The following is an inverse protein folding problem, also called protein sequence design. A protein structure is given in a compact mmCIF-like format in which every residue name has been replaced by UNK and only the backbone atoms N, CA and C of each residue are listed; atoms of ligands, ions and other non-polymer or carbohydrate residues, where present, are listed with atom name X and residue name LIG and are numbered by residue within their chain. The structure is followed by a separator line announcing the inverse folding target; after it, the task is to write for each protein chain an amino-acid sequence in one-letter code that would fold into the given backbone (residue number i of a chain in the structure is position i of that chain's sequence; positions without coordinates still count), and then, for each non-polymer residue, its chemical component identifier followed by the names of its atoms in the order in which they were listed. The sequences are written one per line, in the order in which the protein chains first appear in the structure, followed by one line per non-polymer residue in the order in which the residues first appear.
data_IF_694189612945
#
_entry.id   IF_694189612945
#
_cell.length_a   1.000
_cell.length_b   1.000
_cell.length_c   1.000
_cell.angle_alpha   90.00
_cell.angle_beta   90.00
_cell.angle_gamma   90.00
#
_symmetry.space_group_name_H-M   'P 1'
#
loop_
_entity.id
_entity.type
_entity.pdbx_description
1 polymer ?
#
# COMPACT_ATOMS: atom_id res chain seq x y z
N UNK A 1 17.86 8.58 6.21
CA UNK A 1 17.34 9.53 4.48
C UNK A 1 16.42 8.66 3.29
N UNK A 2 15.96 9.61 3.82
CA UNK A 2 14.40 9.11 3.08
C UNK A 2 14.69 9.38 1.62
N UNK A 3 13.99 8.40 0.84
CA UNK A 3 14.40 8.19 -0.95
C UNK A 3 13.60 9.24 -1.40
N UNK A 4 14.29 9.76 -2.24
CA UNK A 4 13.32 11.09 -3.02
C UNK A 4 12.42 10.07 -4.08
N UNK A 5 11.62 10.31 -4.22
CA UNK A 5 10.35 9.42 -5.72
C UNK A 5 11.06 9.78 -6.65
N UNK A 6 11.98 8.81 -7.57
CA UNK A 6 11.91 8.77 -8.82
C UNK A 6 10.56 9.54 -10.01
N UNK A 7 10.76 10.53 -10.19
CA UNK A 7 9.72 11.17 -10.81
C UNK A 7 9.77 10.65 -12.27
N UNK A 8 9.38 10.29 -12.99
CA UNK A 8 9.42 10.16 -14.51
C UNK A 8 8.89 11.20 -15.12
N UNK A 9 10.55 11.07 -16.21
CA UNK A 9 10.60 11.80 -17.54
C UNK A 9 9.30 12.21 -18.28
N UNK A 10 9.63 13.15 -18.64
CA UNK A 10 7.82 12.91 -19.71
C UNK A 10 7.97 12.36 -20.50
N UNK A 11 9.27 12.07 -21.22
CA UNK A 11 9.22 11.06 -22.37
C UNK A 11 8.51 9.60 -21.84
N UNK A 12 8.74 9.33 -20.76
CA UNK A 12 8.29 7.92 -19.63
C UNK A 12 6.68 8.22 -19.60
N UNK A 13 6.25 9.55 -19.24
CA UNK A 13 4.73 9.84 -19.11
C UNK A 13 3.98 9.49 -20.67
N UNK A 14 4.68 10.26 -21.40
CA UNK A 14 4.55 10.03 -22.68
C UNK A 14 4.11 8.22 -23.25
N UNK A 15 5.06 7.61 -22.99
CA UNK A 15 4.85 6.28 -23.37
C UNK A 15 4.10 5.40 -22.92
N UNK A 16 3.75 6.18 -21.25
CA UNK A 16 2.67 5.39 -20.34
C UNK A 16 1.31 5.51 -20.80
N UNK A 17 1.44 7.33 -21.05
CA UNK A 17 0.06 7.66 -21.47
C UNK A 17 -0.47 7.28 -23.02
N UNK A 18 0.43 7.09 -23.71
CA UNK A 18 0.39 5.89 -25.24
C UNK A 18 -0.27 4.82 -25.32
N UNK A 19 0.54 3.73 -24.33
CA UNK A 19 0.35 2.38 -23.56
C UNK A 19 -1.17 2.34 -23.46
N UNK A 20 -1.58 3.39 -22.30
CA UNK A 20 -2.94 3.78 -22.39
C UNK A 20 -3.87 3.76 -23.01
N UNK A 21 -3.49 4.46 -23.87
CA UNK A 21 -4.82 5.27 -24.94
C UNK A 21 -4.51 3.51 -25.90
N UNK A 22 -3.92 2.43 -26.07
CA UNK A 22 -3.57 1.41 -26.98
C UNK A 22 -4.40 0.17 -26.51
N UNK A 23 -4.82 0.51 -24.62
CA UNK A 23 -5.68 -0.67 -24.55
C UNK A 23 -6.72 -0.86 -25.15
N UNK A 24 -7.21 -2.05 -25.31
CA UNK A 24 -8.80 -2.09 -25.60
C UNK A 24 -10.06 -2.41 -24.39
N UNK A 25 -10.88 -0.64 -24.22
CA UNK A 25 -11.75 -0.78 -23.35
C UNK A 25 -12.92 -1.83 -23.56
N UNK A 26 -13.34 -2.61 -22.88
CA UNK A 26 -14.60 -2.86 -23.27
C UNK A 26 -15.63 -2.03 -23.01
N UNK A 27 -16.37 -1.77 -24.08
CA UNK A 27 -17.18 -1.34 -23.96
C UNK A 27 -18.47 -1.45 -23.13
N UNK A 28 -18.84 -2.74 -22.97
CA UNK A 28 -20.10 -3.20 -22.29
C UNK A 28 -19.69 -3.05 -20.64
N UNK A 29 -18.27 -2.49 -20.48
CA UNK A 29 -18.10 -2.34 -18.70
C UNK A 29 -18.69 -0.86 -18.85
N UNK A 30 -19.29 -0.96 -17.97
CA UNK A 30 -20.45 0.62 -17.09
C UNK A 30 -19.81 0.93 -15.90
N UNK A 31 -18.30 0.23 -15.66
CA UNK A 31 -18.06 0.70 -14.25
C UNK A 31 -18.80 0.36 -13.12
N UNK A 32 -18.99 -0.91 -13.23
CA UNK A 32 -20.31 -1.36 -12.10
C UNK A 32 -18.62 -1.93 -11.31
N UNK A 33 -19.16 -2.59 -9.51
CA UNK A 33 -18.24 -3.52 -8.79
C UNK A 33 -18.23 -4.89 -9.52
N UNK A 34 -16.94 -5.27 -9.57
CA UNK A 34 -17.00 -6.54 -9.61
C UNK A 34 -16.67 -7.97 -8.47
N UNK A 35 -17.02 -8.64 -8.64
CA UNK A 35 -17.67 -9.80 -7.41
C UNK A 35 -16.72 -9.96 -6.65
N UNK A 36 -15.82 -10.51 -6.86
CA UNK A 36 -14.49 -10.36 -6.00
C UNK A 36 -13.85 -9.16 -5.11
N UNK A 37 -14.00 -7.96 -5.72
CA UNK A 37 -13.50 -6.62 -5.23
C UNK A 37 -14.75 -6.69 -4.51
N UNK A 38 -16.22 -6.23 -4.54
CA UNK A 38 -16.98 -6.34 -3.86
C UNK A 38 -17.11 -7.09 -2.26
N UNK A 39 -17.15 -8.51 -2.40
CA UNK A 39 -17.00 -9.49 -1.17
C UNK A 39 -15.90 -9.51 -0.48
N UNK A 40 -14.90 -8.53 -0.95
CA UNK A 40 -13.88 -8.20 -0.55
C UNK A 40 -13.50 -7.07 0.67
N UNK A 41 -14.35 -6.38 -0.21
CA UNK A 41 -15.09 -4.73 0.69
C UNK A 41 -16.02 -5.01 1.43
N UNK A 42 -17.08 -5.65 1.51
CA UNK A 42 -17.86 -6.29 2.49
C UNK A 42 -17.39 -7.01 3.79
N UNK A 43 -15.87 -7.53 4.02
CA UNK A 43 -15.11 -8.60 5.22
C UNK A 43 -14.68 -6.80 5.91
N UNK A 44 -15.45 -7.04 6.81
CA UNK A 44 -15.15 -5.83 8.27
C UNK A 44 -13.47 -5.59 8.35
N UNK A 45 -13.05 -4.78 9.41
CA UNK A 45 -12.18 -5.01 9.98
C UNK A 45 -11.46 -5.68 10.54
N UNK A 46 -12.40 -6.63 11.66
CA UNK A 46 -12.61 -7.83 12.52
C UNK A 46 -11.92 -7.45 13.54
N UNK A 47 -11.49 -8.65 14.05
CA UNK A 47 -9.98 -8.84 15.17
C UNK A 47 -8.98 -8.88 14.85
N UNK A 48 -8.86 -8.69 13.62
CA UNK A 48 -7.72 -8.75 12.80
C UNK A 48 -6.84 -7.42 12.41
N UNK A 49 -7.59 -6.80 12.39
CA UNK A 49 -7.43 -5.42 12.20
C UNK A 49 -7.66 -5.12 10.50
N UNK A 50 -8.28 -6.17 9.63
CA UNK A 50 -8.72 -5.63 8.16
C UNK A 50 -7.15 -6.58 7.38
N UNK A 51 -7.00 -7.41 8.14
CA UNK A 51 -5.71 -7.76 7.78
C UNK A 51 -6.22 -9.15 6.53
N UNK A 52 -7.60 -9.58 7.05
CA UNK A 52 -8.16 -10.78 5.92
C UNK A 52 -8.74 -10.15 4.69
N UNK A 53 -9.61 -8.64 5.37
CA UNK A 53 -10.13 -7.42 4.26
C UNK A 53 -9.04 -7.76 2.84
N UNK A 54 -7.62 -6.73 3.60
CA UNK A 54 -6.83 -6.64 2.97
C UNK A 54 -6.16 -7.22 1.92
N UNK A 55 -6.03 -9.14 2.38
CA UNK A 55 -5.48 -10.03 1.58
C UNK A 55 -6.60 -10.22 0.47
N UNK A 56 -7.86 -10.38 0.82
CA UNK A 56 -9.03 -11.04 -0.27
C UNK A 56 -9.15 -9.77 -0.94
N UNK A 57 -8.54 -8.47 -0.83
CA UNK A 57 -8.89 -7.41 -1.67
C UNK A 57 -7.60 -7.90 -2.54
N UNK A 58 -6.17 -7.90 -2.25
CA UNK A 58 -5.58 -7.82 -3.13
C UNK A 58 -5.46 -9.30 -4.22
N UNK A 59 -5.90 -10.04 -3.60
CA UNK A 59 -6.25 -11.48 -4.42
C UNK A 59 -7.45 -11.18 -5.63
N UNK A 60 -8.31 -10.32 -5.13
CA UNK A 60 -9.20 -10.14 -6.09
C UNK A 60 -8.92 -9.01 -7.00
N UNK A 61 -8.02 -8.27 -6.86
CA UNK A 61 -7.10 -7.11 -7.67
C UNK A 61 -5.96 -8.29 -9.08
N UNK A 62 -5.72 -9.09 -8.84
CA UNK A 62 -5.10 -10.28 -9.47
C UNK A 62 -5.95 -9.90 -11.01
N UNK A 63 -7.20 -10.53 -10.43
CA UNK A 63 -8.02 -11.12 -11.81
C UNK A 63 -9.07 -9.75 -12.03
N UNK A 64 -9.34 -8.58 -11.45
CA UNK A 64 -10.45 -7.43 -11.49
C UNK A 64 -9.79 -6.55 -12.02
N UNK A 65 -10.23 -5.50 -12.77
CA UNK A 65 -10.10 -4.23 -13.29
C UNK A 65 -10.36 -3.01 -11.70
N UNK A 66 -9.70 -1.68 -11.57
CA UNK A 66 -9.98 -0.68 -11.42
C UNK A 66 -10.53 0.46 -12.09
N UNK A 67 -11.77 1.10 -11.13
CA UNK A 67 -11.45 2.33 -11.93
C UNK A 67 -10.41 3.52 -11.61
N UNK A 68 -10.35 4.26 -12.34
CA UNK A 68 -9.58 5.41 -11.56
C UNK A 68 -10.14 6.58 -12.27
N UNK A 69 -10.20 7.96 -11.90
CA UNK A 69 -10.69 8.96 -11.99
C UNK A 69 -9.69 9.72 -13.23
N UNK A 70 -10.84 10.29 -14.16
CA UNK A 70 -9.65 10.90 -15.25
C UNK A 70 -10.15 12.55 -14.98
N UNK A 71 -9.39 13.57 -14.86
CA UNK A 71 -10.01 14.99 -14.60
C UNK A 71 -10.31 14.91 -16.30
N UNK A 72 -11.57 16.17 -17.02
CA UNK A 72 -11.55 16.14 -17.85
C UNK A 72 -11.41 17.44 -17.87
N UNK A 73 -9.87 18.23 -18.80
CA UNK A 73 -10.00 19.48 -18.57
C UNK A 73 -11.37 20.14 -19.82
N UNK A 74 -11.58 20.93 -19.89
CA UNK A 74 -12.70 21.30 -20.51
C UNK A 74 -12.08 21.62 -22.07
N UNK A 75 -12.78 20.93 -23.17
CA UNK A 75 -12.27 21.24 -24.11
C UNK A 75 -11.66 22.24 -24.77
N UNK A 76 -10.14 22.99 -25.11
CA UNK A 76 -9.74 24.18 -25.24
C UNK A 76 -10.29 24.90 -26.52
N UNK A 77 -11.08 24.08 -27.52
CA UNK A 77 -11.92 24.33 -27.97
C UNK A 77 -13.26 25.38 -28.14
N UNK A 78 -13.57 24.97 -26.82
CA UNK A 78 -14.96 25.63 -26.06
C UNK A 78 -14.54 26.88 -25.82
N UNK A 79 -13.40 27.70 -25.19
CA UNK A 79 -13.00 28.93 -24.86
C UNK A 79 -12.14 29.56 -25.96
N UNK A 80 -11.71 29.39 -27.29
CA UNK A 80 -11.55 30.32 -28.37
C UNK A 80 -9.96 30.84 -27.75
N UNK A 81 -9.34 30.60 -27.08
CA UNK A 81 -7.99 31.09 -26.99
C UNK A 81 -7.08 29.82 -26.61
N UNK A 82 -5.50 29.91 -27.97
CA UNK A 82 -5.12 28.73 -27.91
C UNK A 82 -5.13 27.66 -28.74
N UNK A 83 -5.61 27.98 -29.82
CA UNK A 83 -5.02 27.11 -31.26
C UNK A 83 -4.04 26.92 -31.76
N UNK A 84 -3.14 25.82 -31.16
CA UNK A 84 -1.76 25.77 -31.50
C UNK A 84 -1.05 25.10 -30.14
N UNK A 85 -1.09 25.22 -29.26
CA UNK A 85 0.04 23.94 -28.24
C UNK A 85 -0.32 22.58 -28.56
N UNK A 86 0.48 21.98 -28.59
CA UNK A 86 0.52 20.69 -28.62
C UNK A 86 0.34 20.43 -27.22
N UNK A 87 -0.62 20.06 -26.29
CA UNK A 87 -0.81 19.40 -24.81
C UNK A 87 -1.87 18.59 -25.13
N UNK A 88 -1.49 17.24 -25.34
CA UNK A 88 -2.16 16.19 -24.31
C UNK A 88 -1.83 15.93 -23.59
N UNK A 89 -2.32 17.00 -22.38
CA UNK A 89 -1.69 16.39 -20.93
C UNK A 89 -1.80 14.93 -20.77
N UNK A 90 -0.21 13.79 -20.37
CA UNK A 90 -0.29 13.07 -19.68
C UNK A 90 -1.68 12.68 -18.71
N UNK A 91 -2.11 11.66 -18.85
CA UNK A 91 -3.72 11.81 -17.75
C UNK A 91 -3.01 11.52 -15.89
N UNK A 92 -3.48 12.46 -15.73
CA UNK A 92 -2.51 13.10 -14.44
C UNK A 92 -3.86 12.06 -13.58
N UNK A 93 -3.34 10.85 -12.56
CA UNK A 93 -3.71 10.43 -11.72
C UNK A 93 -4.01 11.05 -10.51
N UNK A 94 -5.15 10.84 -9.63
CA UNK A 94 -5.89 11.64 -8.99
C UNK A 94 -5.28 10.64 -7.52
N UNK A 95 -4.74 12.10 -6.63
CA UNK A 95 -3.60 11.23 -5.64
C UNK A 95 -4.29 11.66 -4.28
N UNK A 96 -4.48 10.72 -3.04
CA UNK A 96 -5.51 11.45 -1.77
C UNK A 96 -3.89 11.02 -0.95
N UNK A 97 -4.30 11.82 0.15
CA UNK A 97 -3.31 11.76 1.92
C UNK A 97 -3.99 10.41 2.29
N UNK A 98 -3.26 9.93 2.77
CA UNK A 98 -3.37 8.63 3.47
C UNK A 98 -1.68 8.70 4.56
N UNK A 99 -2.37 7.94 5.84
CA UNK A 99 -1.89 7.56 7.49
C UNK A 99 -0.68 7.44 6.55
N UNK A 100 0.12 6.92 5.60
CA UNK A 100 1.01 6.49 5.16
C UNK A 100 1.99 7.19 4.03
N UNK A 101 1.20 8.37 3.83
CA UNK A 101 1.81 9.45 2.88
C UNK A 101 0.78 9.80 1.96
N UNK A 102 0.93 9.61 0.28
CA UNK A 102 0.64 10.30 -0.38
C UNK A 102 0.10 8.69 -1.52
N UNK A 103 -0.59 8.50 -1.68
CA UNK A 103 -1.32 7.10 -2.08
C UNK A 103 -2.11 7.53 -3.60
N UNK A 104 -1.94 6.68 -4.67
CA UNK A 104 -3.14 6.85 -5.76
C UNK A 104 -4.28 6.50 -5.64
N UNK A 105 -5.24 7.23 -5.54
CA UNK A 105 -6.49 6.88 -5.49
C UNK A 105 -7.26 6.40 -6.89
N UNK A 106 -7.39 4.71 -6.39
CA UNK A 106 -8.49 3.75 -7.41
C UNK A 106 -9.91 4.07 -6.78
N UNK A 107 -10.58 2.98 -7.16
CA UNK A 107 -11.96 2.76 -6.58
C UNK A 107 -12.36 1.90 -7.75
N UNK A 108 -13.07 1.08 -6.93
CA UNK A 108 -13.95 -0.48 -6.79
C UNK A 108 -14.94 -0.25 -8.04
N UNK A 109 -15.67 0.78 -8.12
CA UNK A 109 -16.58 1.18 -8.89
C UNK A 109 -16.62 2.43 -8.95
N UNK A 110 -17.52 2.19 -10.98
CA UNK A 110 -17.82 4.11 -10.99
C UNK A 110 -18.76 4.49 -10.11
N UNK A 111 -20.25 3.81 -9.47
CA UNK A 111 -20.69 4.39 -8.19
C UNK A 111 -19.71 4.82 -7.01
N UNK A 112 -18.77 4.12 -6.64
CA UNK A 112 -17.97 4.21 -5.33
C UNK A 112 -16.76 5.85 -5.99
N UNK A 113 -16.63 6.28 -7.56
CA UNK A 113 -15.89 7.68 -7.48
C UNK A 113 -16.45 8.31 -7.27
N UNK A 114 -18.62 8.16 -8.06
CA UNK A 114 -19.01 9.25 -8.20
C UNK A 114 -19.69 9.43 -6.97
N UNK A 115 -19.64 8.86 -6.03
CA UNK A 115 -20.02 9.09 -4.77
C UNK A 115 -19.08 10.10 -3.92
N UNK A 116 -17.43 10.00 -3.82
CA UNK A 116 -16.58 10.79 -3.68
C UNK A 116 -16.23 11.82 -4.40
N UNK A 117 -15.97 12.04 -6.00
CA UNK A 117 -15.61 12.91 -7.01
C UNK A 117 -16.83 12.75 -7.84
N UNK A 118 -18.23 13.59 -7.84
CA UNK A 118 -19.10 13.60 -8.83
C UNK A 118 -18.78 14.36 -10.01
N UNK A 119 -17.66 15.09 -9.80
CA UNK A 119 -17.06 15.44 -11.87
C UNK A 119 -16.42 15.11 -12.03
N UNK A 120 -15.80 13.72 -11.57
CA UNK A 120 -14.97 13.28 -12.61
C UNK A 120 -15.36 12.14 -13.36
N UNK A 121 -14.32 11.58 -14.60
CA UNK A 121 -15.31 10.63 -15.58
C UNK A 121 -14.34 9.45 -15.13
N UNK A 122 -15.06 8.10 -14.97
CA UNK A 122 -14.15 6.96 -14.57
C UNK A 122 -13.97 6.53 -16.20
N UNK A 123 -12.55 5.72 -15.32
CA UNK A 123 -12.07 5.16 -16.62
C UNK A 123 -11.32 3.69 -15.89
N UNK A 124 -11.76 2.61 -16.73
CA UNK A 124 -11.89 1.43 -16.26
C UNK A 124 -10.17 0.53 -16.93
N UNK A 125 -9.47 0.43 -15.71
CA UNK A 125 -8.19 0.16 -16.18
C UNK A 125 -7.28 -1.34 -15.19
N UNK A 126 -6.58 -2.22 -15.79
CA UNK A 126 -6.35 -3.38 -14.87
C UNK A 126 -5.36 -2.52 -13.71
N UNK A 127 -4.89 -3.57 -12.77
CA UNK A 127 -4.48 -3.47 -11.39
C UNK A 127 -2.55 -3.07 -11.99
N UNK A 128 -2.01 -3.85 -13.04
CA UNK A 128 -0.81 -3.76 -13.14
C UNK A 128 -0.20 -2.47 -13.91
N UNK A 129 -1.06 -1.96 -14.63
CA UNK A 129 -1.17 -0.82 -15.07
C UNK A 129 -0.50 0.23 -14.30
N UNK A 130 -1.83 0.46 -13.05
CA UNK A 130 -2.01 1.43 -12.34
C UNK A 130 -0.96 0.81 -11.12
N UNK A 131 -0.49 -0.02 -11.24
CA UNK A 131 0.51 -0.45 -9.88
C UNK A 131 1.75 -0.35 -10.63
N UNK A 132 1.95 -0.21 -11.63
CA UNK A 132 3.52 0.29 -11.86
C UNK A 132 3.58 1.99 -11.83
N UNK A 133 2.56 2.99 -12.62
CA UNK A 133 2.07 4.12 -12.13
C UNK A 133 2.82 4.71 -10.76
N UNK A 134 1.88 3.83 -9.64
CA UNK A 134 1.70 4.00 -8.23
C UNK A 134 3.64 3.55 -7.66
N UNK A 135 3.86 2.85 -8.58
CA UNK A 135 5.18 2.64 -7.93
C UNK A 135 5.90 3.94 -8.33
N UNK A 136 6.00 4.96 -9.24
CA UNK A 136 6.53 5.95 -9.82
C UNK A 136 6.24 6.83 -8.69
N UNK A 137 4.68 7.65 -8.91
CA UNK A 137 4.44 8.52 -8.62
C UNK A 137 4.19 8.44 -6.94
N UNK A 138 3.99 7.28 -6.12
CA UNK A 138 3.48 7.82 -5.10
C UNK A 138 4.36 6.62 -3.96
N UNK A 139 5.33 6.09 -4.20
CA UNK A 139 6.06 4.87 -4.16
C UNK A 139 5.55 3.89 -3.64
N UNK A 140 4.83 3.44 -4.44
CA UNK A 140 4.37 2.00 -4.92
C UNK A 140 2.71 1.91 -3.51
N UNK A 141 2.35 3.43 -3.28
CA UNK A 141 1.16 3.21 -2.74
C UNK A 141 -0.46 3.45 -3.08
N UNK A 142 -1.48 2.82 -2.89
CA UNK A 142 -2.84 2.79 -3.58
C UNK A 142 -3.41 2.83 -2.64
N UNK A 143 -4.38 3.54 -2.69
CA UNK A 143 -6.01 4.05 -2.19
C UNK A 143 -6.91 3.45 -2.57
N UNK A 144 -7.59 2.49 -1.41
CA UNK A 144 -8.99 1.95 -2.85
C UNK A 144 -10.18 2.49 -1.94
N UNK A 145 -11.34 3.22 -2.57
CA UNK A 145 -12.06 4.07 -2.25
C UNK A 145 -12.22 5.07 -1.57
N UNK A 146 -10.97 5.87 -1.16
CA UNK A 146 -11.02 7.14 -0.71
C UNK A 146 -11.96 7.50 -0.47
N UNK A 147 -12.18 8.68 0.94
CA UNK A 147 -13.75 9.05 1.43
C UNK A 147 -14.69 8.16 1.55
N UNK A 148 -14.64 6.87 1.41
CA UNK A 148 -15.95 5.97 1.81
C UNK A 148 -15.15 5.34 2.85
N UNK A 149 -15.07 4.12 2.63
CA UNK A 149 -14.12 2.56 3.21
C UNK A 149 -13.10 2.61 2.34
N UNK A 150 -12.23 3.13 2.73
CA UNK A 150 -10.98 3.37 2.03
C UNK A 150 -9.69 2.01 2.91
N UNK A 151 -9.45 1.40 1.83
CA UNK A 151 -8.27 0.53 1.91
C UNK A 151 -6.83 1.04 1.60
N UNK A 152 -5.98 1.10 2.47
CA UNK A 152 -4.75 1.12 1.70
C UNK A 152 -3.85 0.26 1.38
N UNK A 153 -3.52 -0.11 0.19
CA UNK A 153 -2.39 -1.08 -0.32
C UNK A 153 -1.38 -0.89 -0.02
N UNK A 154 -0.55 -1.70 0.81
CA UNK A 154 0.73 -0.70 0.98
C UNK A 154 1.75 -1.55 -0.31
N UNK A 155 2.64 -0.70 -0.10
CA UNK A 155 3.89 -0.78 -1.60
C UNK A 155 4.16 -2.08 -1.72
N UNK A 156 4.64 -3.27 -0.61
CA UNK A 156 4.87 -4.52 -0.89
C UNK A 156 4.02 -5.10 -1.88
N UNK A 157 2.31 -4.79 -1.58
CA UNK A 157 1.20 -5.52 -2.17
C UNK A 157 1.57 -5.17 -3.79
N UNK A 158 1.38 -4.14 -3.81
CA UNK A 158 1.74 -3.26 -5.00
C UNK A 158 2.48 -3.41 -6.09
N UNK A 159 3.70 -3.50 -5.29
CA UNK A 159 4.84 -4.13 -5.96
C UNK A 159 4.86 -5.93 -6.88
N UNK A 160 3.92 -6.64 -6.01
CA UNK A 160 3.81 -7.60 -6.36
C UNK A 160 2.63 -8.09 -7.57
N UNK A 161 1.94 -7.21 -7.31
CA UNK A 161 0.46 -7.10 -8.55
C UNK A 161 1.05 -6.81 -9.68
N UNK A 162 2.30 -5.52 -9.58
CA UNK A 162 2.30 -4.89 -10.68
C UNK A 162 3.41 -5.73 -11.41
N UNK A 163 4.21 -6.36 -10.77
CA UNK A 163 5.14 -8.01 -11.14
C UNK A 163 4.40 -8.62 -12.05
N UNK A 164 3.17 -9.52 -11.08
CA UNK A 164 1.88 -10.69 -11.50
C UNK A 164 3.07 -11.56 -10.32
N UNK A 165 3.31 -11.31 -9.77
CA UNK A 165 3.59 -11.97 -8.04
C UNK A 165 2.80 -12.49 -7.31
N UNK A 166 3.18 -13.35 -6.85
CA UNK A 166 2.03 -13.93 -5.29
C UNK A 166 2.64 -13.01 -4.24
N UNK A 167 1.96 -11.53 -3.86
CA UNK A 167 2.06 -11.11 -2.51
C UNK A 167 1.89 -12.16 -1.15
N UNK A 168 3.06 -12.08 -0.26
CA UNK A 168 3.30 -12.75 0.98
C UNK A 168 3.35 -11.61 1.92
N UNK A 169 1.98 -11.36 2.59
CA UNK A 169 2.11 -10.26 3.98
C UNK A 169 2.52 -10.93 5.23
N UNK A 170 3.81 -9.48 5.54
CA UNK A 170 4.59 -9.70 6.80
C UNK A 170 4.11 -10.46 7.88
N UNK A 171 2.94 -10.61 7.94
CA UNK A 171 2.01 -11.24 9.25
C UNK A 171 1.77 -12.69 9.10
N UNK A 172 1.85 -13.39 7.44
CA UNK A 172 1.86 -14.52 7.01
C UNK A 172 3.13 -15.37 7.00
N UNK A 173 3.99 -14.37 6.73
CA UNK A 173 5.74 -15.08 6.80
C UNK A 173 6.21 -15.48 8.24
N UNK A 174 6.16 -16.52 8.33
CA UNK A 174 6.45 -17.77 9.49
C UNK A 174 7.79 -16.98 9.34
N UNK A 175 8.60 -17.47 8.13
CA UNK A 175 9.98 -17.49 8.13
C UNK A 175 10.63 -16.22 8.42
N UNK A 176 10.32 -15.30 8.31
CA UNK A 176 10.34 -13.30 8.94
C UNK A 176 10.39 -13.78 10.15
N UNK A 177 8.98 -14.08 11.07
CA UNK A 177 9.08 -14.15 11.92
C UNK A 177 10.24 -15.22 12.86
N UNK A 178 10.19 -16.07 12.41
CA UNK A 178 11.51 -16.88 13.25
C UNK A 178 13.11 -16.19 12.71
N UNK A 179 13.45 -15.73 11.81
CA UNK A 179 14.47 -14.61 11.32
C UNK A 179 14.61 -13.47 12.58
N UNK A 180 13.31 -12.78 12.82
CA UNK A 180 13.48 -11.42 13.78
C UNK A 180 13.67 -11.93 14.97
N UNK A 181 12.71 -13.36 15.46
CA UNK A 181 13.06 -13.90 17.22
C UNK A 181 14.58 -13.96 16.99
N UNK A 182 14.82 -14.64 16.11
CA UNK A 182 16.68 -15.05 16.57
C UNK A 182 17.27 -14.16 16.72
N UNK A 183 17.31 -13.22 16.05
CA UNK A 183 17.99 -11.84 15.93
C UNK A 183 17.53 -11.20 16.91
N UNK A 184 16.37 -10.74 17.95
CA UNK A 184 15.71 -10.35 18.74
C UNK A 184 16.59 -11.15 19.77
N UNK A 185 16.56 -12.63 20.04
CA UNK A 185 16.74 -13.58 21.50
C UNK A 185 19.04 -12.56 21.38
N UNK A 186 19.45 -13.35 20.31
CA UNK A 186 21.06 -13.08 19.84
C UNK A 186 21.32 -11.34 20.62
N UNK A 187 20.32 -10.40 20.69
CA UNK A 187 20.70 -8.87 20.99
C UNK A 187 20.26 -8.93 21.94
N UNK A 188 19.62 -9.24 22.82
CA UNK A 188 18.86 -9.30 24.27
C UNK A 188 17.82 -10.73 24.43
N UNK A 189 18.85 -11.43 25.05
CA UNK A 189 18.56 -12.49 25.80
C UNK A 189 17.24 -12.75 26.54
N UNK A 190 16.75 -11.29 27.26
CA UNK A 190 15.30 -11.21 27.63
C UNK A 190 14.11 -11.20 26.94
N UNK A 191 14.16 -11.00 25.74
CA UNK A 191 13.47 -11.22 24.47
C UNK A 191 12.96 -12.84 24.50
N UNK A 192 11.55 -12.97 24.59
CA UNK A 192 11.00 -14.68 24.42
C UNK A 192 10.51 -14.69 23.25
N UNK A 193 9.74 -13.79 22.55
CA UNK A 193 9.20 -13.91 21.03
C UNK A 193 8.25 -12.86 20.80
N UNK A 194 8.20 -12.91 19.51
CA UNK A 194 8.15 -12.00 18.02
C UNK A 194 6.79 -12.40 17.47
N UNK A 195 5.79 -11.77 17.55
CA UNK A 195 4.56 -11.62 16.85
C UNK A 195 4.72 -10.61 15.55
N UNK A 196 4.43 -10.41 14.32
CA UNK A 196 4.17 -10.33 13.46
C UNK A 196 2.53 -9.98 12.91
N UNK A 197 2.06 -8.68 13.34
CA UNK A 197 0.28 -8.08 13.27
C UNK A 197 0.28 -7.05 12.20
N UNK A 198 -0.86 -7.19 11.17
CA UNK A 198 -1.29 -5.64 10.64
C UNK A 198 -2.14 -5.53 11.46
N UNK A 199 -1.78 -3.53 11.46
CA UNK A 199 -2.33 -2.93 12.59
C UNK A 199 -3.29 -2.25 12.14
N UNK A 200 -3.74 -2.00 10.89
CA UNK A 200 -4.55 -0.82 9.86
C UNK A 200 -3.93 0.18 9.53
N UNK A 201 -4.23 0.46 7.75
CA UNK A 201 -3.54 1.43 7.23
C UNK A 201 -2.13 1.17 6.88
N UNK A 202 -2.07 0.26 6.55
CA UNK A 202 -0.70 -0.53 6.00
C UNK A 202 0.40 -0.19 6.68
N UNK A 203 0.03 -0.20 8.03
CA UNK A 203 0.80 -0.56 9.58
C UNK A 203 1.31 -1.60 9.77
N UNK A 204 2.21 -2.24 9.61
CA UNK A 204 3.06 -3.65 10.16
C UNK A 204 3.49 -3.18 11.63
N UNK A 205 2.86 -4.50 12.70
CA UNK A 205 3.27 -4.63 14.27
C UNK A 205 3.40 -5.30 14.76
N UNK A 206 4.98 -5.28 14.90
CA UNK A 206 6.30 -6.44 15.43
C UNK A 206 5.95 -6.67 17.09
N UNK A 207 5.12 -6.77 17.17
CA UNK A 207 5.16 -7.43 19.20
C UNK A 207 6.11 -8.47 19.57
N UNK A 208 6.95 -7.19 20.41
CA UNK A 208 8.31 -7.93 20.54
C UNK A 208 7.98 -8.26 22.73
N UNK A 209 7.75 -9.62 22.75
CA UNK A 209 7.28 -10.20 23.95
C UNK A 209 8.65 -10.32 25.10
N UNK A 210 8.64 -9.73 26.22
CA UNK A 210 9.63 -9.69 27.11
C UNK A 210 9.85 -10.05 28.04
N UNK A 211 10.48 -10.88 28.65
CA UNK A 211 10.42 -12.08 30.17
C UNK A 211 10.56 -10.60 31.20
N UNK A 212 9.78 -10.47 31.78
CA UNK A 212 9.49 -9.61 33.00
C UNK A 212 10.58 -10.12 34.44
N UNK A 213 10.78 -11.39 34.51
CA UNK A 213 11.56 -11.79 35.91
C UNK A 213 13.20 -11.44 35.10
N UNK A 214 13.36 -11.96 34.03
CA UNK A 214 14.67 -11.47 33.25
C UNK A 214 15.12 -10.18 33.79
N UNK A 215 14.14 -9.04 32.81
CA UNK A 215 14.38 -7.97 32.55
C UNK A 215 14.65 -7.51 34.05
N UNK A 216 13.95 -7.50 35.12
CA UNK A 216 14.00 -7.12 36.46
C UNK A 216 15.33 -7.65 37.68
N UNK A 217 15.83 -9.07 37.21
CA UNK A 217 16.58 -9.23 37.57
C UNK A 217 17.77 -9.17 36.88
N UNK A 218 18.06 -8.32 36.18
CA UNK A 218 19.39 -7.66 35.47
C UNK A 218 19.96 -6.73 36.29
N UNK A 219 21.43 -6.72 36.63
CA UNK A 219 21.89 -6.30 37.85
C UNK A 219 22.46 -4.92 37.49
N UNK A 220 21.78 -4.08 36.38
CA UNK A 220 21.68 -3.32 35.98
C UNK A 220 20.88 -2.70 34.67
N UNK A 221 19.37 -2.36 35.76
CA UNK A 221 18.23 -1.70 35.08
C UNK A 221 18.44 -0.95 33.85
N UNK A 222 19.52 -0.01 33.34
CA UNK A 222 20.03 1.16 32.79
C UNK A 222 20.97 0.23 31.60
N UNK A 223 21.41 -0.92 31.55
CA UNK A 223 22.30 -1.53 30.64
C UNK A 223 21.03 -2.47 29.93
N UNK A 224 20.42 -3.07 30.84
CA UNK A 224 18.81 -3.90 30.27
C UNK A 224 18.40 -2.56 29.18
N UNK A 225 17.98 -2.03 29.57
CA UNK A 225 17.24 -1.07 28.98
C UNK A 225 17.99 -0.60 27.33
N UNK A 226 19.09 -0.31 27.43
CA UNK A 226 19.89 -0.41 26.09
C UNK A 226 20.20 -1.55 25.11
N UNK A 227 20.08 -2.90 26.36
CA UNK A 227 20.30 -3.64 25.09
C UNK A 227 19.29 -4.14 24.51
N UNK A 228 17.87 -3.65 25.26
CA UNK A 228 16.33 -4.04 24.78
C UNK A 228 16.45 -3.00 23.04
N UNK A 229 16.48 -1.64 23.67
CA UNK A 229 16.61 -1.02 22.83
C UNK A 229 17.63 -1.10 21.26
N UNK A 230 18.64 -1.47 21.58
CA UNK A 230 19.66 -2.21 20.47
C UNK A 230 19.04 -3.06 20.01
N UNK A 231 18.36 -3.41 20.63
CA UNK A 231 17.61 -5.21 19.84
C UNK A 231 16.61 -4.74 19.00
N UNK A 232 16.09 -3.40 19.25
CA UNK A 232 14.68 -2.84 19.04
C UNK A 232 15.11 -2.18 17.65
N UNK A 233 15.87 -1.33 17.53
CA UNK A 233 16.41 -1.12 16.76
C UNK A 233 17.39 -2.06 15.27
N UNK A 234 17.49 -2.96 15.61
CA UNK A 234 18.27 -3.90 15.08
C UNK A 234 16.95 -4.45 14.01
N UNK A 235 16.07 -4.61 14.86
CA UNK A 235 14.69 -5.39 14.11
C UNK A 235 14.23 -4.37 13.13
N UNK A 236 14.10 -2.61 13.45
CA UNK A 236 13.73 -1.93 12.70
C UNK A 236 14.54 -1.72 11.27
N UNK A 237 15.93 -2.27 11.65
CA UNK A 237 17.03 -1.95 10.69
C UNK A 237 16.52 -3.59 9.63
N UNK A 238 16.15 -4.68 10.02
CA UNK A 238 16.07 -5.48 9.31
C UNK A 238 15.56 -4.93 7.44
N UNK A 239 16.84 -5.90 6.90
CA UNK A 239 16.79 -5.45 5.30
C UNK A 239 14.99 -6.45 5.18
N UNK A 240 14.71 -7.51 5.47
CA UNK A 240 13.44 -8.26 5.22
C UNK A 240 12.55 -7.78 5.65
N UNK A 241 12.65 -7.41 7.03
CA UNK A 241 11.35 -6.69 7.32
C UNK A 241 10.91 -5.21 6.93
N UNK A 242 12.22 -4.88 6.20
CA UNK A 242 11.70 -3.44 5.54
C UNK A 242 11.36 -3.91 3.81
N UNK A 243 11.43 -4.67 3.62
CA UNK A 243 10.79 -4.90 1.79
C UNK A 243 9.69 -5.26 2.16
N UNK A 244 9.46 -6.24 3.05
CA UNK A 244 7.85 -7.09 3.28
C UNK A 244 6.50 -6.14 3.75
N UNK A 245 7.21 -4.56 4.67
CA UNK A 245 6.14 -3.73 5.14
C UNK A 245 6.42 -2.48 4.28
N UNK A 246 5.37 -1.99 4.36
CA UNK A 246 5.57 -0.59 4.41
C UNK A 246 5.21 0.75 5.40
N UNK A 247 4.93 0.46 6.24
CA UNK A 247 5.22 0.96 7.69
C UNK A 247 5.74 0.00 8.94
N UNK A 248 5.99 0.34 9.76
CA UNK A 248 6.67 -0.56 10.93
C UNK A 248 6.72 -0.39 11.77
N UNK A 249 5.55 -0.35 13.28
CA UNK A 249 5.73 -0.25 14.48
C UNK A 249 5.91 -1.56 15.06
N UNK A 250 7.23 -1.25 16.02
CA UNK A 250 7.97 -2.58 16.98
C UNK A 250 7.87 -1.86 18.37
N UNK A 251 6.77 -3.12 19.28
CA UNK A 251 6.22 -2.45 20.11
C UNK A 251 6.90 -3.67 21.06
N UNK A 252 7.62 -2.99 21.99
CA UNK A 252 8.07 -3.87 23.04
C UNK A 252 7.02 -4.20 24.12
N UNK A 253 6.50 -5.68 24.84
CA UNK A 253 5.66 -5.92 25.95
C UNK A 253 5.98 -6.77 26.92
N UNK A 254 6.11 -6.53 28.29
CA UNK A 254 6.51 -7.10 29.22
C UNK A 254 5.31 -8.33 29.26
N UNK A 255 6.12 -9.66 29.17
CA UNK A 255 5.11 -10.90 30.06
C UNK A 255 5.29 -11.39 31.15
#
# INVERSE_FOLDING_TARGET
MTPTPLSLTEEQKNRLAQRLSMMSHDRADVGQGLPRTARALALGQGSDGGAARLEALVDALVFERVIVPIDVEPDPRATGVHAGENGHNPIDFVHAQTPAGEALAIYSSAQALSTHRPGDRPMALDFRTIGLTALVETGGRIVVNPGTDAVLLPRPAVAALAQGDEWLPAWRDEALRELLLAQAIAACPAIVDVEIAYAGDGLTRVVVSVDRVSFAQGADASAMKETLSTALNALGANPRLIASADRVEIAPVLR
#
